data_IF_125521690294
#
_entry.id   IF_125521690294
#
_cell.length_a   1.000
_cell.length_b   1.000
_cell.length_c   1.000
_cell.angle_alpha   90.00
_cell.angle_beta   90.00
_cell.angle_gamma   90.00
#
_symmetry.space_group_name_H-M   'P 1'
#
loop_
_entity.id
_entity.type
_entity.pdbx_description
1 polymer ?
#
# COMPACT_ATOMS: atom_id res chain seq x y z
N UNK A 1 -27.91 -16.09 0.14
CA UNK A 1 -26.16 -16.08 -0.55
C UNK A 1 -26.07 -16.66 -1.71
N UNK A 2 -25.14 -16.22 -2.63
CA UNK A 2 -24.63 -16.71 -4.12
C UNK A 2 -23.67 -17.03 -4.13
N UNK A 3 -22.72 -17.92 -4.23
CA UNK A 3 -21.30 -18.48 -4.30
C UNK A 3 -21.06 -17.29 -5.56
N UNK A 4 -20.11 -17.35 -5.55
CA UNK A 4 -19.12 -17.40 -6.71
C UNK A 4 -18.35 -18.27 -7.45
N UNK A 5 -18.66 -18.22 -8.57
CA UNK A 5 -18.10 -19.63 -9.89
C UNK A 5 -16.80 -19.45 -9.66
N UNK A 6 -15.97 -18.30 -9.49
CA UNK A 6 -14.70 -18.03 -9.66
C UNK A 6 -13.94 -16.63 -8.97
N UNK A 7 -12.64 -16.48 -8.50
CA UNK A 7 -12.04 -15.82 -8.05
C UNK A 7 -10.67 -15.86 -8.50
N UNK A 8 -9.88 -15.06 -8.65
CA UNK A 8 -8.95 -15.08 -9.34
C UNK A 8 -7.69 -15.38 -8.28
N UNK A 9 -6.98 -16.45 -8.52
CA UNK A 9 -5.59 -16.20 -7.37
C UNK A 9 -4.24 -15.64 -7.52
N UNK A 10 -4.79 -15.48 -6.06
CA UNK A 10 -3.78 -14.15 -5.79
C UNK A 10 -2.29 -14.46 -6.85
N UNK A 11 -1.40 -13.20 -7.45
CA UNK A 11 -0.36 -13.23 -7.71
C UNK A 11 0.67 -12.96 -6.84
N UNK A 12 2.63 -13.68 -6.72
CA UNK A 12 2.96 -13.00 -5.95
C UNK A 12 3.42 -11.43 -5.56
N UNK A 13 3.39 -11.02 -4.61
CA UNK A 13 3.32 -9.65 -4.02
C UNK A 13 2.67 -9.12 -4.74
N UNK A 14 1.29 -9.62 -4.66
CA UNK A 14 -0.19 -8.69 -6.19
C UNK A 14 -0.79 -7.52 -4.76
N UNK A 15 -1.28 -6.67 -4.94
CA UNK A 15 -1.99 -5.74 -4.27
C UNK A 15 -3.56 -5.69 -4.60
N UNK A 16 -4.44 -6.52 -3.55
CA UNK A 16 -5.38 -6.70 -3.14
C UNK A 16 -6.82 -5.92 -4.30
N UNK A 17 -6.34 -5.14 -4.58
CA UNK A 17 -7.10 -3.91 -5.46
C UNK A 17 -6.64 -4.40 -6.53
N UNK A 18 -5.39 -4.90 -7.31
CA UNK A 18 -5.13 -5.73 -8.18
C UNK A 18 -6.20 -7.28 -8.46
N UNK A 19 -6.07 -8.04 -7.65
CA UNK A 19 -6.69 -9.06 -7.95
C UNK A 19 -8.42 -9.03 -7.57
N UNK A 20 -9.24 -7.68 -7.31
CA UNK A 20 -10.29 -7.31 -7.88
C UNK A 20 -10.41 -7.04 -8.83
N UNK A 21 -9.91 -6.09 -9.45
CA UNK A 21 -9.63 -5.56 -10.96
C UNK A 21 -9.67 -6.76 -11.85
N UNK A 22 -8.90 -7.71 -11.77
CA UNK A 22 -8.34 -9.09 -12.36
C UNK A 22 -10.10 -9.54 -12.36
N UNK A 23 -10.94 -9.62 -11.30
CA UNK A 23 -11.79 -10.43 -11.33
C UNK A 23 -12.98 -9.47 -11.85
N UNK A 24 -12.91 -8.79 -11.92
CA UNK A 24 -13.69 -7.24 -12.04
C UNK A 24 -13.68 -7.44 -14.03
N UNK A 25 -12.31 -8.00 -14.57
CA UNK A 25 -12.31 -7.64 -16.03
C UNK A 25 -12.76 -9.24 -16.22
N UNK A 26 -12.52 -10.40 -15.73
CA UNK A 26 -12.88 -11.72 -16.00
C UNK A 26 -14.73 -11.84 -15.65
N UNK A 27 -14.95 -11.35 -15.05
CA UNK A 27 -16.93 -11.39 -14.58
C UNK A 27 -17.47 -10.17 -15.48
N UNK A 28 -16.80 -9.30 -16.69
CA UNK A 28 -17.27 -8.38 -16.98
C UNK A 28 -18.32 -7.64 -16.93
N UNK A 29 -18.16 -7.17 -15.40
CA UNK A 29 -18.87 -6.02 -14.96
C UNK A 29 -18.81 -4.66 -15.39
N UNK A 30 -19.93 -4.14 -15.66
CA UNK A 30 -19.70 -2.97 -16.62
C UNK A 30 -19.18 -1.45 -15.93
N UNK A 31 -18.93 -1.74 -14.52
CA UNK A 31 -18.39 -0.77 -13.45
C UNK A 31 -18.16 -1.44 -12.26
N UNK A 32 -16.72 -0.41 -11.20
CA UNK A 32 -16.44 -1.29 -10.17
C UNK A 32 -17.75 -1.71 -9.11
N UNK A 33 -18.49 -0.53 -8.79
CA UNK A 33 -19.86 -0.59 -8.37
C UNK A 33 -20.17 -1.53 -8.24
N UNK A 34 -20.50 -2.28 -9.46
CA UNK A 34 -21.27 -3.44 -9.46
C UNK A 34 -20.51 -4.47 -9.49
N UNK A 35 -19.00 -4.95 -9.32
CA UNK A 35 -18.49 -5.62 -8.64
C UNK A 35 -18.12 -4.92 -7.51
N UNK A 36 -18.60 -3.98 -6.57
CA UNK A 36 -17.81 -4.20 -5.34
C UNK A 36 -19.58 -4.85 -4.43
N UNK A 37 -20.51 -4.63 -5.16
CA UNK A 37 -22.02 -5.04 -5.04
C UNK A 37 -21.74 -6.48 -5.01
N UNK A 38 -21.68 -7.22 -6.13
CA UNK A 38 -20.65 -8.84 -6.23
C UNK A 38 -20.23 -9.16 -5.42
N UNK A 39 -19.22 -8.41 -4.88
CA UNK A 39 -18.08 -9.01 -3.83
C UNK A 39 -18.60 -8.68 -2.39
N UNK A 40 -19.23 -7.65 -2.27
CA UNK A 40 -18.89 -7.04 -1.04
C UNK A 40 -20.10 -6.08 -0.59
N UNK A 41 -21.13 -6.41 -1.18
CA UNK A 41 -22.82 -5.66 -0.96
C UNK A 41 -22.63 -4.08 -0.65
N UNK A 42 -21.53 -3.71 -1.49
CA UNK A 42 -21.16 -2.30 -1.36
C UNK A 42 -21.50 -1.69 -2.50
N UNK A 43 -22.01 -0.46 -2.67
CA UNK A 43 -22.18 0.24 -3.77
C UNK A 43 -20.90 1.80 -4.20
N UNK A 44 -19.97 1.20 -3.85
CA UNK A 44 -18.67 2.50 -4.06
C UNK A 44 -18.20 2.07 -5.48
N UNK A 45 -17.53 3.14 -6.20
CA UNK A 45 -17.26 3.14 -7.64
C UNK A 45 -15.90 3.14 -7.71
N UNK A 46 -15.45 2.61 -6.16
CA UNK A 46 -13.51 2.36 -6.41
C UNK A 46 -13.20 1.70 -5.67
N UNK A 47 -11.88 0.78 -5.43
CA UNK A 47 -11.24 -0.18 -4.48
C UNK A 47 -10.12 0.42 -3.47
N UNK A 48 -11.09 0.57 -2.28
CA UNK A 48 -10.39 0.67 -1.33
C UNK A 48 -8.80 0.08 -0.80
N UNK A 49 -8.09 1.06 -0.46
CA UNK A 49 -6.55 0.53 -0.52
C UNK A 49 -6.76 -0.39 0.80
N UNK A 50 -7.20 -0.21 1.33
CA UNK A 50 -7.16 -1.43 2.55
C UNK A 50 -8.70 -2.07 2.18
N UNK A 51 -8.98 -3.16 2.38
CA UNK A 51 -10.34 -4.18 2.13
C UNK A 51 -11.21 -4.29 3.23
N UNK A 52 -12.50 -3.86 3.41
CA UNK A 52 -13.32 -3.91 4.57
C UNK A 52 -14.27 -4.77 3.91
N UNK A 53 -14.95 -5.22 5.10
CA UNK A 53 -16.35 -6.24 4.91
C UNK A 53 -16.07 -7.58 4.04
N UNK A 54 -14.40 -8.01 4.66
CA UNK A 54 -14.09 -9.22 3.89
C UNK A 54 -15.09 -10.31 4.10
N UNK A 55 -15.44 -10.70 5.30
CA UNK A 55 -16.53 -11.99 5.80
C UNK A 55 -17.70 -11.82 4.46
N UNK A 56 -18.31 -10.79 4.10
CA UNK A 56 -19.08 -10.93 3.07
C UNK A 56 -18.30 -11.49 1.48
N UNK A 57 -17.27 -11.32 1.02
CA UNK A 57 -16.50 -12.20 0.27
C UNK A 57 -16.34 -13.38 0.27
N UNK A 58 -15.41 -13.52 1.90
CA UNK A 58 -14.97 -14.74 2.20
C UNK A 58 -16.49 -16.26 2.39
N UNK A 59 -17.70 -15.52 2.19
CA UNK A 59 -18.85 -15.56 2.66
C UNK A 59 -19.75 -16.31 1.31
N UNK A 60 -18.53 -15.76 0.20
CA UNK A 60 -19.12 -16.25 -1.51
C UNK A 60 -18.28 -17.08 -1.68
N UNK A 61 -17.14 -17.74 -1.21
CA UNK A 61 -15.85 -18.58 -1.73
C UNK A 61 -16.56 -20.09 -1.82
N UNK A 62 -16.54 -20.63 -2.17
CA UNK A 62 -16.90 -22.22 -2.04
C UNK A 62 -15.93 -23.08 -0.91
N UNK A 63 -16.48 -23.72 0.11
CA UNK A 63 -15.56 -24.58 1.01
C UNK A 63 -14.59 -25.20 0.84
N UNK A 64 -14.44 -24.86 -0.29
CA UNK A 64 -13.13 -25.60 -0.81
C UNK A 64 -11.63 -24.44 -1.38
N UNK A 65 -12.13 -23.12 -0.92
CA UNK A 65 -11.19 -22.44 -0.88
C UNK A 65 -10.58 -22.39 0.04
N UNK A 66 -8.79 -21.77 -0.45
CA UNK A 66 -8.03 -22.09 -0.08
C UNK A 66 -7.60 -20.94 1.43
N UNK A 67 -8.51 -19.58 0.85
CA UNK A 67 -8.02 -18.28 1.28
C UNK A 67 -8.88 -18.20 2.41
N UNK A 68 -8.31 -17.59 3.72
CA UNK A 68 -8.51 -16.93 4.29
C UNK A 68 -8.44 -15.42 4.43
N UNK A 69 -9.14 -15.13 5.51
CA UNK A 69 -8.54 -13.58 5.96
C UNK A 69 -7.68 -13.19 6.24
N UNK A 70 -7.22 -13.58 7.04
CA UNK A 70 -5.20 -13.44 7.48
C UNK A 70 -4.69 -13.21 6.61
N UNK A 71 -4.46 -14.55 5.59
CA UNK A 71 -3.67 -14.70 4.61
C UNK A 71 -3.77 -13.99 3.28
N UNK A 72 -5.48 -13.08 2.88
CA UNK A 72 -5.19 -12.05 2.13
C UNK A 72 -4.58 -10.79 2.55
N UNK A 73 -4.98 -10.73 4.27
CA UNK A 73 -4.73 -9.83 4.15
C UNK A 73 -2.70 -9.68 4.36
N UNK A 74 -2.35 -10.68 5.14
CA UNK A 74 -0.70 -10.74 4.88
C UNK A 74 -0.11 -10.40 3.57
N UNK A 75 -0.61 -11.43 2.42
CA UNK A 75 0.02 -11.23 1.55
C UNK A 75 -0.36 -10.47 0.11
N UNK A 76 -1.69 -10.07 -0.02
CA UNK A 76 -2.00 -9.32 -0.43
C UNK A 76 -2.57 -7.62 0.01
N UNK A 77 -2.53 -7.04 1.27
CA UNK A 77 -2.64 -5.81 1.49
C UNK A 77 -1.25 -5.39 2.62
N UNK A 78 -1.27 -4.07 2.09
CA UNK A 78 -0.12 -3.42 3.06
C UNK A 78 -0.23 -3.27 4.46
N UNK A 79 -1.46 -4.04 5.43
CA UNK A 79 -1.60 -3.96 6.54
C UNK A 79 -0.83 -4.44 7.34
N UNK A 80 0.07 -5.43 7.34
CA UNK A 80 1.36 -5.88 8.03
C UNK A 80 2.14 -4.99 8.03
N UNK A 81 2.50 -3.50 7.53
CA UNK A 81 3.52 -2.31 7.46
C UNK A 81 2.59 -1.37 8.45
N UNK A 82 1.55 -1.54 8.96
CA UNK A 82 0.88 -0.68 10.16
C UNK A 82 0.27 -1.10 11.56
N UNK A 83 0.24 -2.59 10.89
CA UNK A 83 -0.30 -2.69 12.60
C UNK A 83 0.37 -2.95 13.14
N UNK A 84 2.04 -3.45 13.11
CA UNK A 84 2.87 -3.29 14.14
C UNK A 84 3.24 -2.12 15.07
N UNK A 85 2.90 -1.23 14.11
CA UNK A 85 2.86 0.02 15.20
C UNK A 85 1.46 1.08 16.03
N UNK A 86 0.72 0.03 15.72
CA UNK A 86 -0.82 0.04 16.49
C UNK A 86 -1.02 -0.86 18.12
N UNK A 87 -1.51 -0.03 18.99
CA UNK A 87 -2.02 -0.05 19.97
C UNK A 87 -2.99 -1.39 19.85
N UNK A 88 -2.99 -2.47 20.75
CA UNK A 88 -3.64 -3.94 20.86
C UNK A 88 -4.82 -3.58 20.18
N UNK A 89 -5.80 -2.79 21.35
CA UNK A 89 -7.07 -2.31 21.07
C UNK A 89 -7.22 -2.07 19.88
N UNK A 90 -6.68 -0.95 19.19
CA UNK A 90 -6.96 -0.22 17.79
C UNK A 90 -6.55 -1.30 16.95
N UNK A 91 -6.01 -1.62 16.92
CA UNK A 91 -5.17 -2.89 16.40
C UNK A 91 -6.87 -3.99 16.00
N UNK A 92 -6.97 -4.58 17.05
CA UNK A 92 -8.29 -5.00 16.71
C UNK A 92 -9.80 -4.96 16.42
N UNK A 93 -10.06 -3.29 16.52
CA UNK A 93 -10.87 -2.77 16.33
C UNK A 93 -10.76 -1.90 14.73
N UNK A 94 -9.72 -2.03 13.77
CA UNK A 94 -9.14 -1.91 12.55
C UNK A 94 -9.49 -3.62 11.93
N UNK A 95 -8.81 -4.48 12.51
CA UNK A 95 -9.68 -6.24 11.66
C UNK A 95 -10.93 -6.33 11.91
N UNK A 96 -11.67 -6.17 12.96
CA UNK A 96 -12.64 -5.91 12.68
C UNK A 96 -13.98 -5.13 11.84
N UNK A 97 -12.93 -3.91 11.60
CA UNK A 97 -13.36 -3.10 10.50
C UNK A 97 -13.23 -3.79 9.22
N UNK A 98 -12.00 -4.97 8.84
CA UNK A 98 -11.58 -4.99 7.85
C UNK A 98 -12.87 -6.67 7.70
N UNK A 99 -12.80 -7.23 8.66
CA UNK A 99 -13.27 -8.25 8.51
C UNK A 99 -15.20 -7.82 8.06
N UNK A 100 -15.62 -7.22 9.43
CA UNK A 100 -17.30 -6.54 9.31
C UNK A 100 -17.68 -5.43 8.57
N UNK A 101 -16.68 -4.89 7.49
CA UNK A 101 -17.03 -3.63 7.18
C UNK A 101 -16.65 -2.55 8.50
N UNK A 102 -17.50 -1.15 8.09
CA UNK A 102 -17.19 -0.05 9.29
C UNK A 102 -18.57 0.33 9.61
N UNK A 103 -19.04 1.52 10.59
CA UNK A 103 -20.28 2.04 10.98
C UNK A 103 -20.60 3.34 9.73
N UNK A 104 -21.42 4.01 10.21
CA UNK A 104 -21.25 5.25 9.45
C UNK A 104 -20.46 6.11 10.06
N UNK A 105 -19.34 6.27 10.89
CA UNK A 105 -18.54 6.74 11.16
C UNK A 105 -17.14 6.72 10.45
N UNK A 106 -16.20 7.75 10.13
CA UNK A 106 -15.29 7.79 9.76
C UNK A 106 -14.80 6.06 9.68
N UNK A 107 -13.84 5.92 8.95
CA UNK A 107 -13.37 4.58 8.35
C UNK A 107 -11.82 5.10 9.41
N UNK A 108 -11.44 3.57 10.54
CA UNK A 108 -10.50 3.81 11.15
C UNK A 108 -9.34 3.00 10.14
N UNK A 109 -9.35 2.01 9.61
CA UNK A 109 -8.38 1.44 8.60
C UNK A 109 -8.41 2.53 7.75
N UNK A 110 -9.38 3.28 7.05
CA UNK A 110 -8.90 4.09 5.89
C UNK A 110 -7.71 5.03 6.63
N UNK A 111 -7.76 5.69 7.68
CA UNK A 111 -6.50 6.60 8.12
C UNK A 111 -5.33 6.21 8.41
N UNK A 112 -5.26 4.98 8.19
CA UNK A 112 -3.58 4.41 7.72
C UNK A 112 -3.50 4.52 6.19
N UNK A 113 -4.03 5.17 5.76
CA UNK A 113 -3.59 6.06 3.94
C UNK A 113 -3.17 7.18 4.16
N UNK A 114 -3.51 7.82 5.46
CA UNK A 114 -2.59 8.73 5.71
C UNK A 114 -3.75 10.34 6.11
N UNK A 115 -3.57 11.17 6.34
CA UNK A 115 -4.44 12.59 6.16
C UNK A 115 -4.02 13.69 5.50
N UNK A 116 -4.69 14.81 5.27
CA UNK A 116 -4.23 15.91 4.17
C UNK A 116 -3.03 16.52 4.62
N UNK A 117 -2.20 15.83 5.49
CA UNK A 117 -0.51 16.30 5.64
C UNK A 117 0.30 15.71 5.23
N UNK A 118 0.10 14.27 5.89
CA UNK A 118 0.86 12.99 5.76
C UNK A 118 0.24 11.82 5.14
N UNK A 119 0.94 11.47 3.89
CA UNK A 119 -0.14 10.14 3.39
C UNK A 119 1.12 9.08 3.31
N UNK A 120 1.00 7.85 3.73
CA UNK A 120 1.78 6.75 3.74
C UNK A 120 1.60 5.86 2.11
N UNK A 121 0.59 5.96 1.77
CA UNK A 121 -0.51 5.20 0.59
C UNK A 121 0.26 6.04 -0.45
N UNK A 122 0.05 6.34 -1.50
CA UNK A 122 -0.05 6.87 -3.11
C UNK A 122 -1.53 7.01 -3.48
N UNK A 123 -2.04 7.94 -4.02
CA UNK A 123 -2.92 8.53 -4.82
C UNK A 123 -2.91 7.38 -5.63
N UNK A 124 -1.88 7.58 -6.55
CA UNK A 124 -1.85 6.87 -8.20
C UNK A 124 -1.48 5.74 -7.58
N UNK A 125 -1.79 5.44 -8.70
CA UNK A 125 -1.17 3.54 -8.98
C UNK A 125 0.02 3.71 -9.76
N UNK A 126 0.99 2.65 -9.11
CA UNK A 126 2.49 2.85 -9.43
C UNK A 126 2.68 1.34 -9.79
N UNK A 127 3.65 1.83 -11.38
CA UNK A 127 3.94 0.57 -11.88
C UNK A 127 5.46 0.81 -12.30
N UNK A 128 5.76 -0.72 -12.03
CA UNK A 128 7.56 -0.81 -12.75
C UNK A 128 7.11 -1.04 -13.95
N UNK A 129 7.74 -0.78 -15.20
CA UNK A 129 7.90 -1.08 -16.60
C UNK A 129 8.43 -2.57 -16.65
N UNK A 130 9.35 -2.52 -15.84
CA UNK A 130 10.36 -3.99 -15.90
C UNK A 130 9.36 -4.98 -15.47
N UNK A 131 8.85 -4.39 -14.04
CA UNK A 131 7.66 -5.28 -13.66
C UNK A 131 6.77 -6.03 -14.72
N UNK A 132 6.23 -5.26 -15.07
CA UNK A 132 4.87 -5.54 -15.86
C UNK A 132 5.27 -6.57 -17.35
N UNK A 133 6.72 -6.11 -17.68
CA UNK A 133 7.38 -7.36 -19.09
C UNK A 133 7.34 -8.60 -17.98
N UNK A 134 7.98 -8.70 -17.10
CA UNK A 134 7.85 -10.04 -16.55
C UNK A 134 6.92 -10.57 -15.87
N UNK A 135 6.01 -9.35 -16.05
CA UNK A 135 4.51 -10.42 -15.20
C UNK A 135 3.79 -10.73 -16.36
N UNK A 136 4.16 -9.86 -17.56
CA UNK A 136 3.47 -10.76 -18.81
C UNK A 136 3.79 -11.55 -19.47
N UNK A 137 4.95 -11.93 -19.44
CA UNK A 137 5.79 -13.18 -20.15
C UNK A 137 6.07 -14.47 -19.01
N UNK A 138 5.55 -13.96 -17.46
CA UNK A 138 5.38 -15.05 -16.71
C UNK A 138 3.85 -15.98 -16.15
N UNK A 139 3.12 -14.99 -16.10
CA UNK A 139 1.43 -14.99 -15.89
C UNK A 139 0.66 -14.21 -16.59
N UNK A 140 1.04 -13.88 -17.56
CA UNK A 140 -0.08 -13.33 -18.66
C UNK A 140 -0.58 -12.29 -18.71
N UNK A 141 -0.27 -11.34 -17.23
CA UNK A 141 -0.85 -9.92 -17.21
C UNK A 141 0.21 -9.75 -16.13
N UNK A 142 0.36 -7.50 -16.69
CA UNK A 142 0.79 -7.16 -15.20
C UNK A 142 -0.17 -7.03 -14.48
N UNK A 143 -0.01 -7.13 -13.09
CA UNK A 143 -0.66 -6.04 -11.91
C UNK A 143 0.18 -5.32 -11.05
N UNK A 144 -0.77 -4.86 -10.26
CA UNK A 144 0.03 -3.80 -9.22
C UNK A 144 0.67 -4.64 -7.88
N UNK A 145 1.57 -4.56 -8.12
CA UNK A 145 2.66 -4.69 -6.51
C UNK A 145 2.73 -4.03 -5.59
N UNK A 146 1.98 -4.80 -4.38
CA UNK A 146 2.28 -3.62 -3.01
C UNK A 146 3.47 -2.87 -2.47
N UNK A 147 4.46 -3.60 -3.04
CA UNK A 147 5.69 -2.35 -2.42
C UNK A 147 6.04 -1.02 -3.26
N UNK A 148 5.33 -1.07 -4.14
CA UNK A 148 5.33 0.44 -5.41
C UNK A 148 4.76 0.99 -4.66
N UNK A 149 3.42 0.98 -3.86
CA UNK A 149 2.24 1.77 -3.91
C UNK A 149 2.90 2.95 -2.62
N UNK A 150 3.90 2.97 -2.04
CA UNK A 150 4.04 3.52 -0.72
C UNK A 150 4.52 5.06 -1.38
N UNK A 151 3.68 6.15 -0.45
CA UNK A 151 4.14 7.54 -1.26
C UNK A 151 5.42 7.86 -1.29
N UNK A 152 6.42 7.75 -0.85
CA UNK A 152 7.78 8.01 -0.49
C UNK A 152 8.18 6.84 -1.63
N UNK A 153 8.17 5.65 -1.53
CA UNK A 153 8.94 5.08 -3.08
C UNK A 153 8.57 5.26 -4.36
N UNK A 154 9.48 5.94 -5.01
CA UNK A 154 9.81 6.11 -6.27
C UNK A 154 10.51 5.62 -7.35
N UNK A 155 11.20 4.42 -6.33
CA UNK A 155 12.02 3.57 -7.16
C UNK A 155 11.46 1.96 -7.17
N UNK A 156 11.47 1.18 -7.85
CA UNK A 156 11.25 -0.90 -7.79
C UNK A 156 12.14 -1.37 -7.21
N UNK A 157 12.24 -1.36 -6.04
CA UNK A 157 13.16 -2.34 -5.60
C UNK A 157 14.04 -3.08 -5.99
N UNK A 158 13.76 -3.90 -7.02
CA UNK A 158 14.26 -5.28 -7.88
C UNK A 158 14.71 -4.87 -9.18
N UNK A 159 14.67 -3.84 -9.76
CA UNK A 159 14.55 -3.62 -11.00
C UNK A 159 15.71 -1.38 -11.10
N UNK A 160 15.71 -1.55 -9.80
CA UNK A 160 16.34 0.50 -9.85
C UNK A 160 15.70 1.24 -10.65
N UNK A 161 13.97 1.00 -11.45
CA UNK A 161 13.70 1.30 -12.37
C UNK A 161 13.06 2.45 -11.24
N UNK A 162 12.84 3.94 -11.64
CA UNK A 162 11.65 4.75 -11.74
C UNK A 162 10.14 4.37 -12.03
N UNK A 163 9.62 4.53 -10.79
CA UNK A 163 8.01 4.13 -10.97
C UNK A 163 7.64 5.13 -11.17
N UNK A 164 6.51 4.46 -12.88
CA UNK A 164 5.54 5.34 -12.76
C UNK A 164 3.95 5.13 -12.95
N UNK A 165 3.15 6.50 -12.59
CA UNK A 165 1.43 6.11 -12.74
C UNK A 165 1.00 6.58 -13.87
N UNK A 166 1.73 7.18 -14.97
CA UNK A 166 1.13 7.60 -16.07
C UNK A 166 1.86 7.47 -17.54
N UNK A 167 1.30 6.78 -18.91
CA UNK A 167 1.91 6.32 -19.52
C UNK A 167 2.56 7.54 -20.12
N UNK A 168 4.10 7.01 -20.63
CA UNK A 168 5.23 7.98 -21.18
C UNK A 168 5.10 8.61 -22.13
N UNK A 169 4.07 8.18 -22.98
CA UNK A 169 3.72 8.86 -24.62
C UNK A 169 2.82 9.36 -24.81
N UNK A 170 1.55 9.67 -23.81
CA UNK A 170 0.07 10.01 -24.24
C UNK A 170 -0.11 10.71 -22.49
N UNK A 171 0.46 10.19 -21.93
CA UNK A 171 0.26 10.93 -20.42
C UNK A 171 -1.05 10.83 -19.84
N UNK A 172 -1.59 9.78 -20.34
CA UNK A 172 -2.78 8.99 -19.31
C UNK A 172 -2.63 8.55 -18.12
N UNK A 173 -3.44 8.33 -17.27
CA UNK A 173 -3.30 7.51 -15.96
C UNK A 173 -3.57 6.46 -16.07
N UNK A 174 -2.29 5.53 -15.75
CA UNK A 174 -2.78 4.12 -15.85
C UNK A 174 -3.38 3.38 -14.90
N UNK A 175 -3.76 3.63 -13.44
CA UNK A 175 -5.17 3.43 -12.73
C UNK A 175 -4.74 1.91 -12.41
N UNK A 176 -5.89 1.28 -12.79
CA UNK A 176 -5.64 -0.48 -13.33
C UNK A 176 -5.29 -1.03 -14.17
N UNK A 177 -5.85 -0.06 -15.42
CA UNK A 177 -4.94 -0.74 -16.58
C UNK A 177 -4.00 -0.06 -17.05
N UNK A 178 -3.06 -1.10 -16.74
CA UNK A 178 -1.96 -2.16 -17.77
C UNK A 178 -1.86 -3.59 -17.69
N UNK A 179 -3.03 -4.35 -17.78
CA UNK A 179 -3.23 -5.76 -17.58
C UNK A 179 -2.52 -6.38 -18.57
N UNK A 180 -2.04 -6.24 -19.88
CA UNK A 180 -0.92 -6.60 -20.66
C UNK A 180 -0.22 -5.55 -21.21
N UNK A 181 0.18 -4.62 -20.44
CA UNK A 181 1.67 -3.79 -20.62
C UNK A 181 1.00 -2.56 -21.07
N UNK A 182 -0.34 -2.34 -21.74
CA UNK A 182 -0.41 -1.08 -22.27
C UNK A 182 -1.38 -0.29 -21.96
N UNK A 183 -1.34 1.00 -21.98
CA UNK A 183 -2.06 2.29 -21.52
C UNK A 183 -3.70 1.93 -22.10
N UNK A 184 -4.88 2.58 -21.81
CA UNK A 184 -6.21 2.38 -22.27
C UNK A 184 -5.92 3.54 -23.76
N UNK A 185 -4.64 3.79 -24.10
CA UNK A 185 -4.85 4.19 -25.82
C UNK A 185 -4.33 3.27 -26.74
N UNK A 186 -3.60 2.31 -25.65
CA UNK A 186 -3.31 1.28 -26.51
C UNK A 186 -1.51 1.12 -26.77
N UNK A 187 -0.56 2.25 -25.79
CA UNK A 187 0.57 2.29 -26.37
C UNK A 187 1.10 1.37 -24.79
N UNK A 188 1.98 0.78 -25.91
CA UNK A 188 3.06 -0.32 -25.01
C UNK A 188 3.98 0.48 -24.07
N UNK A 189 3.77 0.38 -22.32
CA UNK A 189 4.61 0.58 -21.78
C UNK A 189 5.78 0.48 -21.22
N UNK A 190 6.31 -1.19 -21.71
CA UNK A 190 7.49 -1.50 -21.51
C UNK A 190 8.97 -1.29 -22.91
N UNK A 191 7.78 -1.08 -23.92
CA UNK A 191 8.78 -1.26 -25.25
C UNK A 191 9.91 -0.20 -25.37
N UNK A 192 9.79 0.90 -24.45
CA UNK A 192 11.05 2.02 -24.43
C UNK A 192 11.61 2.44 -23.24
N UNK A 193 11.40 1.50 -22.42
CA UNK A 193 12.00 1.69 -20.79
C UNK A 193 13.25 1.61 -20.86
N UNK A 194 14.56 3.05 -21.12
CA UNK A 194 16.13 2.92 -21.13
C UNK A 194 16.39 2.88 -19.52
N UNK A 195 15.22 3.46 -18.74
CA UNK A 195 15.19 4.38 -17.30
C UNK A 195 16.02 3.07 -16.50
N UNK A 196 17.40 3.20 -15.99
CA UNK A 196 17.99 2.87 -14.76
C UNK A 196 18.20 4.15 -14.10
N UNK A 197 17.80 4.41 -12.95
CA UNK A 197 17.93 5.19 -12.18
C UNK A 197 19.28 5.54 -11.88
N UNK A 198 20.02 6.49 -12.46
CA UNK A 198 21.44 6.81 -12.31
C UNK A 198 21.85 7.55 -11.25
N UNK A 199 20.75 7.81 -10.18
CA UNK A 199 20.96 8.26 -8.77
C UNK A 199 20.34 7.20 -7.42
N UNK A 200 20.63 6.39 -7.22
CA UNK A 200 20.91 5.28 -6.06
C UNK A 200 20.33 6.25 -4.94
N UNK A 201 18.95 6.77 -4.56
CA UNK A 201 18.60 7.32 -3.16
C UNK A 201 18.84 6.42 -2.15
N UNK A 202 19.48 7.14 -1.14
CA UNK A 202 20.20 5.89 0.17
C UNK A 202 18.96 5.93 0.88
N UNK A 203 18.47 6.72 1.17
CA UNK A 203 17.30 6.66 1.96
C UNK A 203 16.41 6.14 1.59
N UNK A 204 16.12 6.47 0.54
CA UNK A 204 14.99 5.23 -0.32
C UNK A 204 15.19 3.63 -0.42
N UNK A 205 16.16 3.92 -0.41
CA UNK A 205 16.95 1.97 -0.28
C UNK A 205 16.73 2.16 1.10
N UNK A 206 17.42 2.56 2.20
CA UNK A 206 17.26 1.95 3.24
C UNK A 206 15.43 1.84 3.44
N UNK A 207 14.85 2.63 3.34
CA UNK A 207 13.37 2.34 3.76
C UNK A 207 12.95 1.33 3.09
N UNK A 208 13.08 0.79 1.34
CA UNK A 208 12.72 -0.20 1.37
C UNK A 208 13.13 -1.36 2.05
N UNK A 209 14.42 -1.68 2.33
CA UNK A 209 15.12 -2.42 3.02
C UNK A 209 14.30 -2.79 4.14
N UNK A 210 13.91 -1.66 5.03
CA UNK A 210 13.08 -1.74 6.41
C UNK A 210 11.79 -2.27 6.30
N UNK A 211 11.32 -1.77 5.07
CA UNK A 211 9.70 -1.93 4.27
C UNK A 211 9.56 -3.69 4.22
N UNK A 212 10.43 -4.27 4.21
CA UNK A 212 10.39 -5.36 3.96
C UNK A 212 10.85 -6.60 5.12
N UNK A 213 11.58 -5.69 5.79
CA UNK A 213 12.31 -6.24 6.78
C UNK A 213 10.37 -6.55 7.78
N UNK A 214 10.13 -4.85 8.14
CA UNK A 214 8.38 -5.18 8.84
C UNK A 214 7.38 -5.92 8.28
N UNK A 215 7.52 -6.31 6.66
CA UNK A 215 6.57 -7.18 6.66
C UNK A 215 7.00 -8.86 6.69
N UNK A 216 8.00 -8.91 6.69
CA UNK A 216 8.41 -10.54 6.68
C UNK A 216 8.37 -10.59 8.40
N UNK A 217 8.87 -9.81 9.04
CA UNK A 217 8.70 -10.28 10.52
C UNK A 217 7.10 -9.66 10.91
N UNK A 218 6.38 -9.09 10.71
CA UNK A 218 5.08 -8.31 11.03
C UNK A 218 4.50 -8.76 12.11
N UNK A 219 4.06 -10.13 12.01
CA UNK A 219 4.16 -11.43 13.56
C UNK A 219 4.50 -10.91 14.56
N UNK A 220 6.06 -11.24 14.29
CA UNK A 220 6.87 -10.76 15.51
C UNK A 220 7.25 -9.56 16.21
N UNK A 221 6.90 -8.23 15.61
CA UNK A 221 6.57 -6.96 15.81
C UNK A 221 5.65 -6.60 16.81
N UNK A 222 5.67 -5.91 17.40
CA UNK A 222 4.38 -5.29 18.16
C UNK A 222 4.81 -4.14 18.72
N UNK A 223 3.66 -2.99 19.32
CA UNK A 223 3.25 -1.87 19.43
C UNK A 223 4.60 -1.47 20.84
N UNK A 224 4.52 -2.44 21.59
CA UNK A 224 4.74 -1.87 23.10
C UNK A 224 6.57 -2.35 22.66
N UNK A 225 6.43 -2.95 22.05
CA UNK A 225 8.26 -3.06 22.09
C UNK A 225 9.12 -2.24 21.09
N UNK A 226 8.42 -1.54 20.26
CA UNK A 226 8.59 -0.76 19.42
C UNK A 226 8.78 0.44 20.14
N UNK A 227 7.84 0.96 20.50
CA UNK A 227 7.49 2.35 21.55
C UNK A 227 8.79 2.58 22.70
N UNK A 228 8.95 1.23 23.54
CA UNK A 228 9.73 0.80 24.41
C UNK A 228 11.67 1.66 23.64
N UNK A 229 11.57 1.03 22.38
CA UNK A 229 12.60 0.83 21.88
C UNK A 229 13.29 2.55 21.28
N UNK A 230 12.00 2.91 20.58
CA UNK A 230 12.15 4.38 20.17
C UNK A 230 12.41 5.39 20.85
N UNK A 231 11.50 5.03 22.34
CA UNK A 231 11.72 6.06 23.76
C UNK A 231 13.21 5.77 24.14
N UNK A 232 13.61 4.52 23.96
CA UNK A 232 14.96 3.94 24.75
C UNK A 232 16.17 5.34 23.54
N UNK A 233 15.53 4.66 22.53
CA UNK A 233 16.77 5.89 21.53
C UNK A 233 16.85 7.43 21.17
N UNK A 234 15.62 7.50 21.44
CA UNK A 234 14.98 9.08 22.10
C UNK A 234 15.90 9.77 23.52
N UNK A 235 15.65 8.86 24.11
CA UNK A 235 16.42 9.11 25.75
C UNK A 235 17.95 9.24 25.35
N UNK A 236 18.59 8.03 24.45
CA UNK A 236 19.90 8.43 24.65
C UNK A 236 20.32 9.55 23.95
N UNK A 237 19.98 10.01 22.67
CA UNK A 237 19.68 10.96 21.88
C UNK A 237 19.57 12.21 22.33
N UNK A 238 18.96 12.72 23.73
CA UNK A 238 18.58 13.60 24.23
C UNK A 238 17.22 13.86 24.05
N UNK A 239 16.64 13.56 22.94
CA UNK A 239 15.48 13.60 23.18
C UNK A 239 14.04 13.60 23.79
N UNK A 240 14.54 12.79 24.77
CA UNK A 240 13.14 12.44 25.45
C UNK A 240 13.89 12.49 27.21
N UNK A 241 13.02 12.86 27.59
CA UNK A 241 13.14 12.64 29.33
C UNK A 241 12.18 11.86 30.01
N UNK A 242 12.01 11.03 30.99
CA UNK A 242 10.94 10.40 32.47
C UNK A 242 10.00 11.09 31.75
N UNK A 243 9.96 12.48 31.72
CA UNK A 243 8.14 13.23 31.71
C UNK A 243 7.69 13.46 30.69
N UNK A 244 8.44 13.71 29.42
CA UNK A 244 8.51 14.39 27.96
C UNK A 244 9.35 14.19 26.77
N UNK A 245 9.04 14.21 25.75
CA UNK A 245 9.49 14.09 24.27
C UNK A 245 9.89 15.68 23.97
N UNK A 246 10.81 15.81 23.56
CA UNK A 246 11.05 17.12 22.99
C UNK A 246 11.10 17.18 21.65
N UNK A 247 9.91 17.16 21.37
CA UNK A 247 8.91 17.35 19.94
C UNK A 247 9.67 18.35 18.77
N UNK A 248 9.74 19.36 19.27
CA UNK A 248 10.11 20.78 18.79
C UNK A 248 11.42 20.84 18.53
N UNK A 249 12.33 20.35 19.28
CA UNK A 249 14.23 20.11 19.05
C UNK A 249 14.36 19.10 18.37
N UNK A 250 13.07 18.15 18.04
CA UNK A 250 13.64 16.74 17.36
C UNK A 250 13.41 16.82 16.11
N UNK A 251 12.04 17.68 15.66
CA UNK A 251 11.46 17.63 14.44
C UNK A 251 12.40 18.56 13.80
N UNK A 252 12.94 19.68 14.44
CA UNK A 252 14.10 20.73 14.18
C UNK A 252 15.37 20.07 13.56
N UNK A 253 15.89 18.84 14.66
CA UNK A 253 17.13 18.65 13.53
C UNK A 253 16.97 17.49 12.80
N UNK A 254 15.97 16.35 12.58
CA UNK A 254 15.39 16.07 11.72
C UNK A 254 14.83 16.66 10.01
N UNK A 255 14.58 17.58 9.87
CA UNK A 255 14.51 18.62 9.41
C UNK A 255 16.07 19.35 8.74
N UNK A 256 17.03 19.37 9.43
CA UNK A 256 17.69 19.80 9.69
C UNK A 256 18.91 18.73 8.67
N UNK A 257 19.29 17.41 9.58
CA UNK A 257 19.73 16.39 9.59
C UNK A 257 19.13 15.75 7.09
N UNK A 258 18.08 15.82 7.41
CA UNK A 258 17.56 14.86 5.81
C UNK A 258 17.53 16.44 5.32
N UNK A 259 17.54 17.60 5.16
CA UNK A 259 16.86 18.67 4.68
C UNK A 259 15.50 19.03 4.11
N UNK A 260 14.97 19.81 4.14
CA UNK A 260 13.26 20.17 3.78
C UNK A 260 13.01 19.60 2.04
N UNK A 261 13.87 19.54 1.55
CA UNK A 261 13.49 18.99 -0.09
C UNK A 261 13.07 17.20 0.59
N UNK A 262 14.13 16.87 1.11
CA UNK A 262 13.65 15.04 1.26
C UNK A 262 13.08 15.56 2.18
N UNK A 263 12.51 15.46 3.11
CA UNK A 263 11.64 15.59 4.16
C UNK A 263 9.90 15.69 3.58
N UNK A 264 9.84 16.64 2.08
CA UNK A 264 8.71 16.61 1.60
C UNK A 264 8.87 15.85 0.55
N UNK A 265 9.84 15.50 0.02
CA UNK A 265 9.90 14.11 -0.84
C UNK A 265 9.59 13.05 -0.28
N UNK A 266 9.13 12.13 1.72
CA UNK A 266 9.06 11.69 2.07
C UNK A 266 7.61 11.97 1.95
N UNK A 267 7.10 12.65 1.63
CA UNK A 267 5.44 13.15 1.85
C UNK A 267 5.00 13.92 3.35
N UNK A 268 6.08 13.93 4.11
CA UNK A 268 6.10 14.86 5.12
C UNK A 268 5.84 16.33 5.41
N UNK A 269 4.68 17.36 5.67
CA UNK A 269 4.27 18.06 6.04
C UNK A 269 5.16 18.85 7.13
N UNK A 270 6.52 20.09 6.19
CA UNK A 270 6.77 20.87 7.65
C UNK A 270 6.17 21.61 8.52
N UNK A 271 5.07 22.19 7.96
CA UNK A 271 4.44 22.80 9.09
C UNK A 271 3.80 22.31 10.25
N UNK A 272 3.51 20.84 9.84
CA UNK A 272 2.42 20.39 11.05
C UNK A 272 4.05 19.23 11.73
N UNK A 273 5.14 19.54 11.43
CA UNK A 273 6.58 18.71 11.92
C UNK A 273 6.48 19.95 12.75
N UNK A 274 7.02 21.24 13.02
CA UNK A 274 7.02 22.13 13.35
C UNK A 274 6.03 22.85 14.26
N UNK A 275 5.14 22.91 14.13
CA UNK A 275 4.12 23.31 14.44
C UNK A 275 3.68 22.34 16.18
N UNK A 276 3.95 21.40 16.21
CA UNK A 276 3.07 20.42 16.92
C UNK A 276 4.40 19.50 17.82
#
# INVERSE_FOLDING_TARGET
MSLISYFPSPLPNEDFRSILYRYHIVTFNNNISKTNRELFEAGSEFFTVFPRAMNKLLNKFPLSSKYDMQTLINQNTLLPIFLPFIAHDHRENILNEVANGGGQSESRVGRLVGNKYVRCISNMIKYCPLCMKEDDESFGCSYIHREHQFSFIYTCNKHKAKLISHCMECGIELEYSPLHSKCKNGHWICSNYSGVSILEDLLESELQHDLEYIIKNSEKLNDALIKQRFLEYLAVKGYATKKFIKCQELSKDLIHYYSEKTIVKMGLNIDYMTKH
#
